data_IF_984358830196
#
_entry.id   IF_984358830196
#
_cell.length_a   1.000
_cell.length_b   1.000
_cell.length_c   1.000
_cell.angle_alpha   90.00
_cell.angle_beta   90.00
_cell.angle_gamma   90.00
#
_symmetry.space_group_name_H-M   'P 1'
#
loop_
_entity.id
_entity.type
_entity.pdbx_description
1 polymer ?
#
# COMPACT_ATOMS: atom_id res chain seq x y z
N UNK A 1 -23.99 -32.17 0.43
CA UNK A 1 -24.58 -31.95 1.47
C UNK A 1 -24.47 -29.94 1.36
N UNK A 2 -25.71 -29.77 1.21
CA UNK A 2 -25.74 -27.96 1.10
C UNK A 2 -25.57 -27.43 2.19
N UNK A 3 -24.96 -26.20 2.15
CA UNK A 3 -24.42 -25.37 3.22
C UNK A 3 -25.08 -24.88 4.40
N UNK A 4 -26.39 -24.72 3.60
CA UNK A 4 -27.68 -24.45 4.35
C UNK A 4 -28.37 -25.59 5.58
N UNK A 5 -28.29 -26.72 4.85
CA UNK A 5 -28.48 -28.07 5.55
C UNK A 5 -27.85 -28.18 7.12
N UNK A 6 -26.64 -27.81 6.56
CA UNK A 6 -25.37 -28.43 7.74
C UNK A 6 -25.90 -27.38 8.60
N UNK A 7 -26.06 -25.58 8.56
CA UNK A 7 -26.58 -24.53 9.31
C UNK A 7 -27.83 -24.92 9.90
N UNK A 8 -28.69 -25.87 9.52
CA UNK A 8 -29.96 -25.59 9.76
C UNK A 8 -30.20 -27.26 11.12
N UNK A 9 -28.79 -28.20 10.83
CA UNK A 9 -28.73 -29.10 11.74
C UNK A 9 -28.29 -29.00 13.47
N UNK A 10 -27.62 -27.72 12.79
CA UNK A 10 -26.28 -26.76 14.00
C UNK A 10 -27.05 -25.98 14.58
N UNK A 11 -28.45 -25.19 14.11
CA UNK A 11 -29.18 -24.13 14.72
C UNK A 11 -28.54 -23.03 14.56
N UNK A 12 -27.26 -22.69 13.64
CA UNK A 12 -26.61 -21.77 13.35
C UNK A 12 -27.24 -20.79 12.03
N UNK A 13 -27.01 -19.32 11.96
CA UNK A 13 -27.05 -18.99 10.66
C UNK A 13 -26.24 -19.23 9.80
N UNK A 14 -26.24 -19.62 8.45
CA UNK A 14 -25.60 -20.04 7.37
C UNK A 14 -23.95 -19.55 7.32
N UNK A 15 -23.47 -18.16 7.68
CA UNK A 15 -23.03 -17.35 7.77
C UNK A 15 -22.31 -17.76 8.91
N UNK A 16 -22.83 -17.96 9.87
CA UNK A 16 -21.91 -18.20 10.91
C UNK A 16 -21.02 -19.59 10.47
N UNK A 17 -21.48 -20.59 10.55
CA UNK A 17 -20.94 -21.78 9.81
C UNK A 17 -20.22 -21.50 9.01
N UNK A 18 -19.77 -20.98 7.88
CA UNK A 18 -18.83 -20.07 7.13
C UNK A 18 -17.89 -20.09 8.14
N UNK A 19 -17.76 -18.97 9.06
CA UNK A 19 -16.95 -18.52 9.94
C UNK A 19 -16.64 -19.27 10.50
N UNK A 20 -17.21 -20.53 11.32
CA UNK A 20 -16.89 -21.22 12.60
C UNK A 20 -15.52 -22.51 11.12
N UNK A 21 -16.40 -22.90 10.09
CA UNK A 21 -15.10 -23.74 9.31
C UNK A 21 -14.01 -22.93 8.98
N UNK A 22 -13.78 -21.89 8.46
CA UNK A 22 -13.06 -20.95 8.78
C UNK A 22 -12.19 -21.08 9.73
N UNK A 23 -12.46 -21.17 10.92
CA UNK A 23 -11.55 -21.11 12.14
C UNK A 23 -11.15 -22.47 12.36
N UNK A 24 -11.78 -23.44 11.70
CA UNK A 24 -11.28 -24.92 12.10
C UNK A 24 -10.00 -24.93 10.67
N UNK A 25 -10.46 -24.98 9.78
CA UNK A 25 -9.23 -24.77 8.25
C UNK A 25 -8.42 -23.26 8.04
N UNK A 26 -7.68 -23.51 9.37
CA UNK A 26 -6.76 -22.37 9.38
C UNK A 26 -5.40 -22.25 8.31
N UNK A 27 -6.07 -23.37 7.28
CA UNK A 27 -4.72 -23.67 6.40
C UNK A 27 -5.37 -23.79 5.18
N UNK A 28 -6.15 -23.46 4.60
CA UNK A 28 -6.81 -23.68 3.10
C UNK A 28 -7.23 -21.76 3.02
N UNK A 29 -7.46 -21.89 1.66
CA UNK A 29 -7.96 -20.58 1.36
C UNK A 29 -9.07 -19.65 1.15
N UNK A 30 -9.08 -18.50 1.74
CA UNK A 30 -10.99 -18.19 1.48
C UNK A 30 -11.48 -18.65 0.17
N UNK A 31 -10.74 -18.61 -0.38
CA UNK A 31 -11.54 -19.25 -2.40
C UNK A 31 -11.74 -20.58 -2.56
N UNK A 32 -10.98 -21.49 -1.29
CA UNK A 32 -11.62 -22.89 -0.87
C UNK A 32 -12.83 -23.15 -0.24
N UNK A 33 -13.28 -22.15 0.33
CA UNK A 33 -14.43 -22.59 1.50
C UNK A 33 -15.40 -21.73 0.84
N UNK A 34 -15.62 -20.70 0.16
CA UNK A 34 -16.51 -20.20 -0.49
C UNK A 34 -17.11 -20.39 -1.23
N UNK A 35 -18.49 -20.77 -1.28
CA UNK A 35 -19.66 -21.37 -2.37
C UNK A 35 -19.30 -19.96 -3.43
N UNK A 36 -19.18 -21.12 -5.05
CA UNK A 36 -18.79 -20.06 -6.34
C UNK A 36 -19.86 -19.39 -6.40
N UNK A 37 -20.06 -17.84 -6.42
CA UNK A 37 -21.24 -16.82 -6.52
C UNK A 37 -21.02 -16.29 -7.74
N UNK A 38 -22.28 -17.16 -8.56
CA UNK A 38 -22.23 -17.36 -9.97
C UNK A 38 -22.22 -15.09 -9.82
N UNK A 39 -21.42 -14.88 -11.10
CA UNK A 39 -21.48 -13.75 -11.72
C UNK A 39 -22.65 -12.47 -11.94
N UNK A 40 -23.93 -13.39 -11.70
CA UNK A 40 -25.08 -12.85 -12.37
C UNK A 40 -25.33 -12.18 -11.09
N UNK A 41 -25.64 -13.03 -9.80
CA UNK A 41 -26.21 -13.04 -8.08
C UNK A 41 -25.61 -11.61 -8.26
N UNK A 42 -24.00 -11.18 -8.25
CA UNK A 42 -23.13 -9.83 -7.52
C UNK A 42 -23.07 -9.06 -8.64
N UNK A 43 -23.23 -9.02 -9.76
CA UNK A 43 -24.33 -8.02 -10.61
C UNK A 43 -25.43 -7.52 -10.28
N UNK A 44 -26.53 -8.49 -9.40
CA UNK A 44 -28.08 -7.73 -9.28
C UNK A 44 -27.77 -7.55 -8.19
N UNK A 45 -27.06 -7.22 -7.18
CA UNK A 45 -26.63 -7.09 -6.28
C UNK A 45 -26.31 -5.37 -5.67
N UNK A 46 -25.61 -5.49 -7.18
CA UNK A 46 -24.61 -4.23 -7.58
C UNK A 46 -25.27 -3.63 -7.86
N UNK A 47 -26.99 -3.66 -8.78
CA UNK A 47 -27.61 -2.45 -9.83
C UNK A 47 -28.76 -2.48 -8.33
N UNK A 48 -29.04 -3.24 -7.24
CA UNK A 48 -29.82 -3.10 -6.41
C UNK A 48 -29.71 -1.83 -5.30
N UNK A 49 -28.34 -1.89 -5.04
CA UNK A 49 -27.62 -1.35 -4.50
C UNK A 49 -27.73 0.05 -4.92
N UNK A 50 -28.38 1.21 -5.18
CA UNK A 50 -28.82 2.67 -5.72
C UNK A 50 -27.83 3.72 -4.45
N UNK A 51 -26.87 3.86 -4.92
CA UNK A 51 -25.95 4.51 -3.83
C UNK A 51 -26.77 6.08 -3.23
N UNK A 52 -27.47 6.01 -1.94
CA UNK A 52 -28.00 6.56 -1.57
C UNK A 52 -27.15 7.89 -1.47
N UNK A 53 -27.30 9.69 -1.05
CA UNK A 53 -26.23 10.35 -1.06
C UNK A 53 -25.58 10.24 -0.12
N UNK A 54 -26.30 9.62 1.22
CA UNK A 54 -24.98 9.20 1.99
C UNK A 54 -23.84 8.02 1.69
N UNK A 55 -24.10 7.11 1.14
CA UNK A 55 -23.29 5.94 0.51
C UNK A 55 -22.11 6.62 -0.28
N UNK A 56 -22.59 7.58 -1.14
CA UNK A 56 -21.57 8.22 -1.96
C UNK A 56 -20.21 9.10 -0.30
N UNK A 57 -21.16 9.72 0.52
CA UNK A 57 -19.87 10.41 1.29
C UNK A 57 -19.26 9.38 2.08
N UNK A 58 -19.89 8.18 2.14
CA UNK A 58 -18.78 6.85 3.26
C UNK A 58 -18.07 6.06 2.04
N UNK A 59 -18.14 5.97 1.08
CA UNK A 59 -17.45 5.67 -0.04
C UNK A 59 -16.25 6.68 -0.22
N UNK A 60 -16.42 7.84 -0.12
CA UNK A 60 -15.30 9.09 -0.48
C UNK A 60 -14.38 8.99 0.84
N UNK A 61 -15.43 8.57 2.34
CA UNK A 61 -14.08 8.21 3.39
C UNK A 61 -13.58 7.10 3.44
N UNK A 62 -13.64 6.14 3.13
CA UNK A 62 -12.79 4.81 2.89
C UNK A 62 -12.14 4.57 1.92
N UNK A 63 -12.07 5.55 0.84
CA UNK A 63 -10.95 5.29 -0.34
C UNK A 63 -10.00 6.84 0.17
N UNK A 64 -10.24 7.72 1.31
CA UNK A 64 -9.35 8.44 2.14
C UNK A 64 -8.67 7.42 3.20
N UNK A 65 -9.65 7.56 4.00
CA UNK A 65 -9.02 6.39 4.96
C UNK A 65 -7.87 5.74 4.92
N UNK A 66 -7.80 4.40 3.91
CA UNK A 66 -7.32 3.57 3.46
C UNK A 66 -5.98 3.95 2.92
N UNK A 67 -6.36 5.39 1.58
CA UNK A 67 -4.70 5.83 1.33
C UNK A 67 -4.13 6.25 2.64
N UNK A 68 -4.69 7.03 3.66
CA UNK A 68 -4.09 7.56 5.04
C UNK A 68 -3.48 6.63 5.89
N UNK A 69 -4.02 5.36 5.93
CA UNK A 69 -3.19 4.50 6.67
C UNK A 69 -1.65 3.91 5.79
N UNK A 70 -1.87 3.57 4.58
CA UNK A 70 -1.15 3.53 3.58
C UNK A 70 -0.05 3.86 3.97
N UNK A 71 -0.27 5.60 3.77
CA UNK A 71 0.69 6.60 3.60
C UNK A 71 1.45 6.83 4.98
N UNK A 72 0.83 7.18 6.03
CA UNK A 72 1.30 6.81 7.90
C UNK A 72 2.62 5.87 7.63
N UNK A 73 1.58 4.08 7.38
CA UNK A 73 2.50 2.99 7.85
C UNK A 73 3.61 3.03 6.53
N UNK A 74 4.05 3.92 5.36
CA UNK A 74 4.94 4.24 4.92
C UNK A 74 6.09 5.07 5.40
N UNK A 75 5.51 6.22 6.07
CA UNK A 75 6.31 6.71 6.66
C UNK A 75 7.40 6.24 7.84
N UNK A 76 6.24 5.38 8.89
CA UNK A 76 7.05 4.80 9.92
C UNK A 76 8.26 3.31 9.58
N UNK A 77 7.63 3.13 8.34
CA UNK A 77 8.35 1.95 7.74
C UNK A 77 10.13 2.36 7.30
N UNK A 78 10.15 3.58 7.02
CA UNK A 78 11.46 4.23 6.78
C UNK A 78 12.59 4.00 7.24
N UNK A 79 13.64 3.55 6.87
CA UNK A 79 15.18 3.47 7.28
C UNK A 79 15.55 5.40 7.66
N UNK A 80 15.72 5.18 8.91
CA UNK A 80 16.05 7.29 9.62
C UNK A 80 16.80 7.93 7.89
N UNK A 81 18.00 7.01 7.57
CA UNK A 81 18.98 7.29 6.49
C UNK A 81 17.96 7.40 5.31
N UNK A 82 16.70 6.55 4.94
CA UNK A 82 15.89 7.36 3.72
C UNK A 82 15.42 8.54 4.43
N UNK A 83 14.89 8.79 5.38
CA UNK A 83 14.10 9.81 5.35
C UNK A 83 15.14 11.04 5.50
N UNK A 84 16.32 11.05 6.02
CA UNK A 84 17.22 11.96 5.81
C UNK A 84 17.33 12.45 4.26
N UNK A 85 17.86 11.51 3.60
CA UNK A 85 17.85 11.60 2.25
C UNK A 85 16.50 12.04 2.00
N UNK A 86 15.36 11.79 1.71
CA UNK A 86 13.99 12.64 1.21
C UNK A 86 14.01 14.22 1.74
N UNK A 87 14.16 14.18 2.83
CA UNK A 87 14.14 15.82 3.67
C UNK A 87 15.49 16.51 2.61
N UNK A 88 16.54 15.99 2.96
CA UNK A 88 17.60 16.52 1.86
C UNK A 88 16.81 17.12 0.86
N UNK A 89 16.66 16.40 0.02
CA UNK A 89 16.72 16.28 -1.74
C UNK A 89 14.91 17.40 -1.52
N UNK A 90 14.45 16.99 -0.71
CA UNK A 90 12.95 18.11 -0.33
C UNK A 90 13.62 19.54 -0.53
N UNK A 91 14.22 19.58 0.66
CA UNK A 91 14.56 21.26 0.87
C UNK A 91 15.37 21.61 -0.58
N UNK A 92 15.81 21.00 -1.20
CA UNK A 92 16.67 21.33 -2.39
C UNK A 92 15.71 21.33 -3.78
N UNK A 93 14.74 20.75 -3.57
CA UNK A 93 13.83 20.68 -4.83
C UNK A 93 13.93 19.73 -5.72
N UNK A 94 14.26 18.81 -5.39
CA UNK A 94 15.31 17.41 -6.56
C UNK A 94 13.46 17.16 -6.93
N UNK A 95 12.85 17.73 -7.46
CA UNK A 95 11.51 17.25 -8.06
C UNK A 95 11.76 17.05 -9.97
N UNK A 96 11.25 16.01 -10.64
CA UNK A 96 11.21 16.39 -12.15
C UNK A 96 11.83 17.07 -12.88
N UNK A 97 12.53 16.47 -13.66
CA UNK A 97 13.85 16.99 -14.34
C UNK A 97 15.34 17.77 -13.38
N UNK A 98 15.30 17.68 -12.28
CA UNK A 98 16.26 17.66 -11.78
C UNK A 98 16.59 17.02 -10.62
N UNK A 99 17.45 16.03 -10.82
CA UNK A 99 18.04 14.39 -10.33
C UNK A 99 19.59 14.20 -10.54
N UNK A 100 19.42 13.47 -9.30
CA UNK A 100 20.56 13.31 -8.25
C UNK A 100 21.67 12.02 -8.87
N UNK A 101 22.95 11.78 -9.36
CA UNK A 101 23.60 10.80 -9.36
C UNK A 101 23.38 9.64 -8.39
N UNK A 102 23.09 8.61 -9.04
CA UNK A 102 23.12 7.26 -7.08
C UNK A 102 24.44 7.56 -7.13
N UNK A 103 26.29 7.81 -7.38
CA UNK A 103 27.41 7.70 -6.78
C UNK A 103 27.03 9.32 -5.09
N UNK A 104 26.53 10.26 -5.74
CA UNK A 104 26.28 11.38 -5.00
C UNK A 104 25.55 11.34 -3.91
N UNK A 105 24.28 10.53 -4.23
CA UNK A 105 23.46 9.73 -2.96
C UNK A 105 23.98 8.78 -2.17
N UNK A 106 24.72 7.95 -2.62
CA UNK A 106 25.57 6.91 -1.95
C UNK A 106 26.47 8.02 -0.71
N UNK A 107 27.43 8.72 -1.47
CA UNK A 107 28.44 9.78 -1.08
C UNK A 107 28.31 10.63 -0.39
N UNK A 108 27.18 11.18 -0.48
CA UNK A 108 26.68 12.43 0.46
C UNK A 108 25.58 12.38 1.81
N UNK A 109 24.92 11.59 1.08
CA UNK A 109 23.33 11.36 1.84
C UNK A 109 23.10 10.10 2.59
N UNK A 110 23.78 9.11 2.15
CA UNK A 110 24.33 7.91 2.81
C UNK A 110 25.31 7.47 3.14
N UNK A 111 25.63 8.54 3.77
CA UNK A 111 27.07 8.15 4.78
C UNK A 111 27.14 7.02 5.64
N UNK A 112 27.86 6.22 6.08
CA UNK A 112 28.55 5.88 7.16
C UNK A 112 27.13 4.17 6.96
N UNK A 113 26.62 4.33 5.34
CA UNK A 113 25.88 2.67 5.17
C UNK A 113 26.98 2.39 4.89
N UNK A 114 26.78 0.70 4.59
CA UNK A 114 27.41 -0.32 3.66
C UNK A 114 26.66 -0.43 2.29
N UNK A 115 27.33 -0.77 1.28
CA UNK A 115 27.25 -0.49 -0.44
C UNK A 115 25.32 -1.47 -0.30
N UNK A 116 25.83 -2.44 0.74
CA UNK A 116 24.47 -3.24 0.43
C UNK A 116 23.37 -2.53 1.12
N UNK A 117 23.16 -1.71 2.52
CA UNK A 117 22.43 -1.27 2.72
C UNK A 117 21.71 -0.13 2.07
N UNK A 118 22.77 1.14 1.67
CA UNK A 118 22.39 1.79 0.46
C UNK A 118 21.54 1.47 -0.41
N UNK A 119 22.24 0.04 -1.28
CA UNK A 119 21.21 0.34 -2.48
C UNK A 119 19.41 -0.92 -2.19
N UNK A 120 19.67 -0.90 -0.79
CA UNK A 120 18.48 -1.35 -0.19
C UNK A 120 17.29 -0.43 -0.14
N UNK A 121 17.39 1.27 0.77
CA UNK A 121 17.10 2.17 1.22
C UNK A 121 16.77 2.66 -0.50
N UNK A 122 17.50 3.00 -1.47
CA UNK A 122 16.87 3.27 -2.51
C UNK A 122 15.83 2.15 -3.75
N UNK A 123 16.03 1.08 -3.04
CA UNK A 123 14.89 0.43 -3.66
C UNK A 123 13.76 -0.14 -3.03
N UNK A 124 13.74 0.51 -1.82
CA UNK A 124 12.79 0.29 -1.05
C UNK A 124 11.94 1.92 -1.47
N UNK A 125 12.74 3.18 -1.27
CA UNK A 125 12.42 4.50 -1.61
C UNK A 125 11.57 3.76 -3.64
N UNK A 126 12.19 3.16 -4.17
CA UNK A 126 11.60 3.57 -5.19
C UNK A 126 10.25 2.72 -5.34
N UNK A 127 10.71 1.08 -4.54
CA UNK A 127 8.95 0.33 -4.58
C UNK A 127 8.09 1.29 -3.95
N UNK A 128 8.00 1.98 -2.76
CA UNK A 128 7.14 2.99 -2.30
C UNK A 128 6.85 4.51 -2.93
N UNK A 129 7.48 4.39 -4.11
CA UNK A 129 7.41 5.51 -5.52
C UNK A 129 7.42 6.69 -4.51
N UNK A 130 8.48 6.82 -3.91
CA UNK A 130 8.93 8.34 -3.26
C UNK A 130 9.80 8.72 -4.31
N UNK A 131 10.67 7.69 -4.59
CA UNK A 131 11.53 8.25 -5.61
C UNK A 131 11.20 7.47 -7.05
N UNK A 132 11.99 8.11 -7.99
CA UNK A 132 11.81 7.88 -9.33
C UNK A 132 12.99 7.90 -9.67
N UNK A 133 13.26 6.73 -10.38
CA UNK A 133 14.87 6.19 -10.83
C UNK A 133 14.52 6.43 -12.09
N UNK A 134 15.81 7.12 -12.77
CA UNK A 134 15.66 7.27 -14.42
C UNK A 134 17.04 6.87 -14.76
N UNK A 135 17.13 6.01 -15.94
CA UNK A 135 19.00 5.76 -16.63
C UNK A 135 19.18 4.43 -17.23
N UNK A 136 20.40 3.81 -17.06
CA UNK A 136 20.27 2.60 -17.76
C UNK A 136 21.56 2.26 -16.54
N UNK A 137 21.90 0.74 -16.84
CA UNK A 137 22.49 -0.01 -16.03
C UNK A 137 24.08 1.00 -15.53
N UNK A 138 24.09 1.44 -14.78
CA UNK A 138 25.36 1.88 -13.89
C UNK A 138 25.68 3.57 -14.06
N UNK A 139 24.68 4.29 -14.51
CA UNK A 139 24.09 5.45 -14.54
C UNK A 139 22.81 5.94 -13.84
N UNK A 140 22.45 5.30 -13.08
CA UNK A 140 20.93 5.76 -12.23
C UNK A 140 21.12 6.95 -11.64
N UNK A 141 19.68 7.74 -11.68
CA UNK A 141 19.58 9.42 -11.25
C UNK A 141 18.35 9.23 -10.68
N UNK A 142 17.94 9.85 -9.49
CA UNK A 142 16.96 9.84 -9.30
C UNK A 142 16.47 11.15 -8.65
N UNK A 143 15.24 11.16 -8.53
CA UNK A 143 14.85 12.67 -8.09
C UNK A 143 13.41 12.43 -7.43
N UNK A 144 12.68 13.32 -6.54
CA UNK A 144 11.78 12.73 -5.99
C UNK A 144 9.83 13.13 -6.88
N UNK A 145 9.28 12.37 -6.38
CA UNK A 145 8.22 12.00 -7.06
C UNK A 145 6.82 12.61 -6.47
N UNK A 146 6.67 13.85 -7.48
CA UNK A 146 5.50 15.09 -7.35
C UNK A 146 4.13 14.30 -7.13
N UNK A 147 3.82 13.29 -7.18
CA UNK A 147 2.56 12.41 -7.32
C UNK A 147 2.57 11.94 -5.62
N UNK A 148 3.27 12.27 -4.94
CA UNK A 148 3.82 11.62 -3.36
C UNK A 148 4.05 13.05 -2.56
N UNK A 149 4.10 14.54 -3.11
CA UNK A 149 4.13 15.05 -2.54
C UNK A 149 4.03 15.96 -1.11
N UNK A 150 2.54 15.02 -0.31
CA UNK A 150 1.80 14.99 0.76
C UNK A 150 2.88 14.37 1.72
N UNK A 151 3.37 12.96 0.75
CA UNK A 151 3.68 12.14 1.88
C UNK A 151 4.91 12.63 1.98
N UNK A 152 5.71 12.83 1.03
CA UNK A 152 7.46 13.52 1.39
C UNK A 152 7.71 14.88 2.10
N UNK A 153 6.13 15.66 2.25
CA UNK A 153 5.89 16.79 2.81
C UNK A 153 5.98 16.31 4.48
N UNK A 154 4.94 15.30 4.87
CA UNK A 154 5.06 14.61 6.20
C UNK A 154 6.21 14.12 6.51
N UNK A 155 6.91 13.00 5.71
CA UNK A 155 8.61 12.58 5.89
C UNK A 155 9.31 13.87 6.45
N UNK A 156 9.36 14.75 5.47
CA UNK A 156 10.38 15.71 5.81
C UNK A 156 10.05 16.65 6.96
N UNK A 157 8.63 16.75 7.29
CA UNK A 157 8.36 17.40 8.53
C UNK A 157 8.22 16.62 9.83
N UNK A 158 8.55 15.42 9.89
CA UNK A 158 8.17 14.33 10.99
C UNK A 158 9.09 14.87 11.79
N UNK A 159 9.96 15.59 12.95
CA UNK A 159 11.08 15.57 13.53
C UNK A 159 11.00 15.06 14.35
#
# INVERSE_FOLDING_TARGET
MRLTEAAKKLGLHPCEVVLELAKVFKSLRFEEICPEVSDDYVNTLAKLVKPTRESRRAATRVDTAEVHKSEAETVRRLPDAGKRLVRAMHRKKYYEGNRIPEDKIRNQYLVGQSKQRQSSILKELVQMEVLHRVGKTGSFRYSLNKKKKKLIEKVSGST
#
